data_IF_829184972905
#
_entry.id   IF_829184972905
#
_cell.length_a   1.000
_cell.length_b   1.000
_cell.length_c   1.000
_cell.angle_alpha   90.00
_cell.angle_beta   90.00
_cell.angle_gamma   90.00
#
_symmetry.space_group_name_H-M   'P 1'
#
loop_
_entity.id
_entity.type
_entity.pdbx_description
1 polymer ?
#
# COMPACT_ATOMS: atom_id res chain seq x y z
N UNK A 1 1.32 49.42 -29.61
CA UNK A 1 1.81 47.87 -30.06
C UNK A 1 2.08 47.14 -29.10
N UNK A 2 1.57 46.73 -28.52
CA UNK A 2 1.26 45.58 -27.20
C UNK A 2 2.80 44.86 -27.76
N UNK A 3 3.09 44.38 -26.60
CA UNK A 3 4.40 43.90 -26.74
C UNK A 3 3.70 42.29 -26.30
N UNK A 4 3.76 41.06 -26.62
CA UNK A 4 3.43 39.79 -25.84
C UNK A 4 4.22 39.30 -25.04
N UNK A 5 3.08 39.06 -23.60
CA UNK A 5 3.92 38.89 -22.59
C UNK A 5 4.87 37.13 -22.91
N UNK A 6 6.08 37.37 -22.27
CA UNK A 6 7.41 36.25 -22.02
C UNK A 6 6.31 35.11 -22.09
N UNK A 7 5.56 34.64 -21.57
CA UNK A 7 4.63 33.93 -20.96
C UNK A 7 4.35 33.14 -22.41
N UNK A 8 3.53 34.16 -23.23
CA UNK A 8 3.07 33.92 -25.16
C UNK A 8 3.99 33.69 -25.50
N UNK A 9 5.46 34.43 -25.91
CA UNK A 9 6.49 34.26 -26.26
C UNK A 9 7.35 32.47 -26.38
N UNK A 10 7.48 32.29 -24.94
CA UNK A 10 7.73 30.95 -24.34
C UNK A 10 6.74 29.97 -25.11
N UNK A 11 5.63 29.99 -25.05
CA UNK A 11 4.51 28.86 -25.67
C UNK A 11 4.23 28.94 -27.35
N UNK A 12 4.69 30.25 -27.75
CA UNK A 12 4.94 30.27 -29.34
C UNK A 12 6.38 29.32 -29.71
N UNK A 13 7.17 29.43 -29.07
CA UNK A 13 8.12 28.53 -29.32
C UNK A 13 8.31 27.21 -29.30
N UNK A 14 7.84 27.09 -28.15
CA UNK A 14 7.15 25.29 -27.94
C UNK A 14 6.45 24.71 -29.07
N UNK A 15 5.03 25.49 -29.66
CA UNK A 15 4.43 24.88 -30.78
C UNK A 15 5.50 24.43 -31.80
N UNK A 16 6.18 25.51 -31.86
CA UNK A 16 6.84 25.61 -33.17
C UNK A 16 7.86 24.13 -33.12
N UNK A 17 8.24 23.68 -32.23
CA UNK A 17 9.23 22.47 -32.48
C UNK A 17 8.68 21.12 -31.94
N UNK A 18 6.76 20.70 -32.41
CA UNK A 18 6.12 19.69 -32.39
C UNK A 18 6.37 19.16 -33.55
N UNK A 19 7.32 18.67 -34.47
CA UNK A 19 7.54 17.77 -35.30
C UNK A 19 8.35 16.29 -34.58
N UNK A 20 7.04 15.37 -34.30
CA UNK A 20 8.06 14.24 -33.42
C UNK A 20 9.04 14.49 -32.30
N UNK A 21 7.65 14.58 -30.97
CA UNK A 21 7.89 14.79 -29.79
C UNK A 21 7.27 13.98 -29.66
N UNK A 22 7.22 12.99 -28.59
CA UNK A 22 6.48 11.73 -27.68
C UNK A 22 6.04 12.28 -26.87
N UNK A 23 4.38 12.01 -26.88
CA UNK A 23 3.62 12.52 -25.53
C UNK A 23 4.27 12.55 -24.58
N UNK A 24 5.07 11.47 -24.03
CA UNK A 24 5.93 11.59 -22.85
C UNK A 24 6.74 12.74 -22.43
N UNK A 25 7.45 13.04 -23.74
CA UNK A 25 8.54 14.25 -23.57
C UNK A 25 7.61 15.25 -23.45
N UNK A 26 6.31 15.70 -24.37
CA UNK A 26 5.76 16.53 -24.04
C UNK A 26 5.06 16.63 -22.48
N UNK A 27 4.29 15.82 -22.13
CA UNK A 27 3.95 15.84 -20.68
C UNK A 27 5.73 15.60 -19.54
N UNK A 28 6.37 15.60 -19.52
CA UNK A 28 7.73 15.50 -18.74
C UNK A 28 7.88 17.22 -19.40
N UNK A 29 7.99 17.90 -20.19
CA UNK A 29 8.54 19.14 -20.66
C UNK A 29 7.55 20.24 -19.52
N UNK A 30 6.38 19.70 -19.55
CA UNK A 30 5.06 20.19 -19.21
C UNK A 30 5.53 20.31 -17.55
N UNK A 31 5.28 19.47 -17.16
CA UNK A 31 5.96 19.26 -15.28
C UNK A 31 6.91 19.78 -14.59
N UNK A 32 7.81 19.44 -15.72
CA UNK A 32 9.56 20.40 -15.56
C UNK A 32 9.08 22.02 -15.33
N UNK A 33 8.16 22.11 -16.10
CA UNK A 33 7.88 23.93 -16.58
C UNK A 33 6.82 24.25 -15.60
N UNK A 34 6.33 23.67 -14.58
CA UNK A 34 5.45 23.86 -13.49
C UNK A 34 6.07 23.81 -11.89
N UNK A 35 7.07 22.79 -12.20
CA UNK A 35 8.46 22.41 -10.87
C UNK A 35 9.65 22.17 -11.31
N UNK A 36 10.58 23.38 -11.26
CA UNK A 36 11.87 23.38 -11.59
C UNK A 36 12.59 21.99 -10.45
N UNK A 37 12.34 22.37 -9.59
CA UNK A 37 12.46 21.22 -8.04
C UNK A 37 12.36 19.95 -8.73
N UNK A 38 11.83 19.39 -9.69
CA UNK A 38 11.26 18.00 -10.24
C UNK A 38 12.69 17.32 -10.70
N UNK A 39 13.59 17.27 -10.43
CA UNK A 39 14.55 16.58 -11.31
C UNK A 39 15.16 15.37 -10.38
N UNK A 40 14.93 14.22 -11.30
CA UNK A 40 15.39 12.87 -10.54
C UNK A 40 15.39 12.28 -9.18
N UNK A 41 13.45 12.01 -8.78
CA UNK A 41 13.41 11.21 -8.36
C UNK A 41 11.83 10.50 -8.26
N UNK A 42 11.59 9.19 -8.13
CA UNK A 42 9.87 8.90 -8.42
C UNK A 42 8.70 10.24 -8.57
N UNK A 43 7.74 9.58 -9.81
CA UNK A 43 6.84 10.49 -10.07
C UNK A 43 6.08 10.40 -8.63
N UNK A 44 6.03 11.74 -7.94
CA UNK A 44 4.97 11.34 -6.63
C UNK A 44 3.80 11.63 -7.19
N UNK A 45 3.30 9.99 -7.49
CA UNK A 45 1.98 10.32 -7.49
C UNK A 45 0.87 10.45 -6.54
N UNK A 46 -0.06 11.28 -6.97
CA UNK A 46 -0.91 11.29 -5.69
C UNK A 46 -1.25 10.68 -4.75
N UNK A 47 -1.74 10.26 -4.03
CA UNK A 47 -2.41 9.07 -2.43
C UNK A 47 -3.17 8.75 -3.41
N UNK A 48 -3.27 7.42 -3.54
CA UNK A 48 -4.71 6.75 -3.78
C UNK A 48 -5.40 6.84 -2.97
N UNK A 49 -6.91 6.56 -3.34
CA UNK A 49 -8.13 6.46 -2.14
C UNK A 49 -7.97 4.69 -1.94
N UNK A 50 -8.01 4.66 -0.51
CA UNK A 50 -7.96 3.30 -0.02
C UNK A 50 -9.44 3.48 0.69
N UNK A 51 -9.97 1.98 0.34
CA UNK A 51 -11.30 1.56 1.02
C UNK A 51 -11.50 1.12 2.21
N UNK A 52 -10.47 1.90 3.40
CA UNK A 52 -10.23 1.38 4.52
C UNK A 52 -10.44 2.81 5.23
N UNK A 53 -11.87 2.73 6.61
CA UNK A 53 -11.92 3.65 6.80
C UNK A 53 -10.86 4.13 8.14
N UNK A 54 -10.48 5.82 7.58
CA UNK A 54 -9.12 6.37 8.50
C UNK A 54 -7.88 5.97 7.92
N UNK A 55 -7.95 4.96 6.99
CA UNK A 55 -6.10 4.97 6.51
C UNK A 55 -6.17 6.21 5.48
N UNK A 56 -7.06 6.63 4.20
CA UNK A 56 -6.29 8.05 3.85
C UNK A 56 -6.25 9.20 4.72
N UNK A 57 -6.98 9.25 5.55
CA UNK A 57 -6.31 10.40 6.65
C UNK A 57 -4.87 10.51 6.63
N UNK A 58 -4.12 9.24 7.81
CA UNK A 58 -3.05 8.96 8.06
C UNK A 58 -2.30 9.38 6.36
N UNK A 59 -2.66 8.49 5.61
CA UNK A 59 -1.71 8.66 4.10
C UNK A 59 -1.37 10.21 3.95
N UNK A 60 -2.41 10.72 4.14
CA UNK A 60 -2.83 12.14 3.71
C UNK A 60 -1.83 12.94 4.40
N UNK A 61 -1.69 13.00 5.15
CA UNK A 61 -1.02 13.73 6.81
C UNK A 61 0.20 13.36 6.39
N UNK A 62 0.40 11.77 6.09
CA UNK A 62 2.18 11.41 5.47
C UNK A 62 2.58 12.22 4.25
N UNK A 63 1.48 11.89 3.26
CA UNK A 63 1.99 12.84 2.10
C UNK A 63 2.53 14.00 2.32
N UNK A 64 1.51 15.07 3.04
CA UNK A 64 1.99 16.30 3.52
C UNK A 64 2.89 16.83 3.74
N UNK A 65 3.65 15.68 4.50
CA UNK A 65 4.84 16.05 5.54
C UNK A 65 5.91 15.55 4.61
N UNK A 66 5.77 14.07 4.35
CA UNK A 66 6.99 13.42 3.53
C UNK A 66 7.23 13.52 1.72
N UNK A 67 6.22 13.94 1.33
CA UNK A 67 5.95 14.31 -0.33
C UNK A 67 6.12 12.54 -0.57
N UNK A 68 6.13 11.88 -0.29
CA UNK A 68 6.19 10.04 -0.60
C UNK A 68 4.48 9.14 -0.46
N UNK A 69 4.58 8.94 -1.43
CA UNK A 69 2.81 8.69 -1.89
C UNK A 69 2.34 7.19 -0.86
N UNK A 70 3.67 6.42 -1.43
CA UNK A 70 3.46 4.70 -1.27
C UNK A 70 2.78 4.58 0.59
N UNK A 71 2.18 3.96 0.41
CA UNK A 71 1.83 2.90 1.64
C UNK A 71 2.41 2.33 2.18
N UNK A 72 3.61 2.34 3.54
CA UNK A 72 4.40 1.58 3.65
C UNK A 72 4.21 1.15 5.08
N UNK A 73 3.94 -0.38 4.79
CA UNK A 73 3.17 -1.28 6.16
C UNK A 73 4.56 -1.48 6.90
N UNK A 74 4.71 -1.70 8.53
CA UNK A 74 5.60 -2.46 8.83
C UNK A 74 4.70 -3.29 9.98
N UNK A 75 5.38 -4.54 10.52
CA UNK A 75 4.57 -5.38 11.75
C UNK A 75 3.90 -6.59 11.41
N UNK A 76 3.05 -6.89 11.81
CA UNK A 76 2.03 -7.71 10.90
C UNK A 76 0.99 -7.55 10.01
N UNK A 77 1.47 -7.02 9.09
CA UNK A 77 0.92 -6.61 8.09
C UNK A 77 0.08 -7.09 7.29
N UNK A 78 -0.08 -8.47 7.37
CA UNK A 78 -0.59 -9.08 6.44
C UNK A 78 -2.44 -8.67 6.31
N UNK A 79 -2.92 -8.98 7.72
CA UNK A 79 -3.96 -8.55 7.58
C UNK A 79 -4.73 -7.31 7.22
N UNK A 80 -4.00 -5.88 7.11
CA UNK A 80 -4.41 -5.02 6.62
C UNK A 80 -4.20 -5.49 5.27
N UNK A 81 -3.87 -5.95 4.49
CA UNK A 81 -3.25 -6.42 3.47
C UNK A 81 -4.56 -7.68 2.48
N UNK A 82 -4.90 -8.63 3.52
CA UNK A 82 -6.07 -9.16 3.18
C UNK A 82 -7.39 -8.19 2.85
N UNK A 83 -7.25 -7.00 3.87
CA UNK A 83 -9.00 -6.38 4.32
C UNK A 83 -8.64 -5.43 3.04
N UNK A 84 -7.30 -4.83 2.76
CA UNK A 84 -7.38 -3.83 1.62
C UNK A 84 -7.81 -4.49 0.41
N UNK A 85 -6.98 -5.78 0.30
CA UNK A 85 -7.59 -6.37 -1.17
C UNK A 85 -8.52 -6.73 -1.82
N UNK A 86 -9.24 -7.27 -0.23
CA UNK A 86 -11.01 -7.96 0.03
C UNK A 86 -11.93 -6.66 -0.75
N UNK A 87 -11.53 -5.83 0.12
CA UNK A 87 -12.39 -4.02 -0.09
C UNK A 87 -12.39 -3.78 -1.15
N UNK A 88 -10.97 -3.69 -2.23
CA UNK A 88 -10.24 -3.04 -3.76
C UNK A 88 -11.07 -4.48 -4.32
N UNK A 89 -11.22 -5.28 -4.54
CA UNK A 89 -11.98 -6.38 -5.40
C UNK A 89 -13.27 -6.65 -5.23
N UNK A 90 -13.52 -6.33 -4.01
CA UNK A 90 -15.02 -6.37 -4.05
C UNK A 90 -16.14 -4.91 -4.41
N UNK A 91 -17.32 -5.18 -4.29
CA UNK A 91 -18.84 -4.09 -4.17
C UNK A 91 -18.13 -3.36 -3.50
N UNK A 92 -18.08 -1.83 -3.72
CA UNK A 92 -18.30 -1.21 -5.09
C UNK A 92 -17.45 -1.00 -5.83
N UNK A 93 -16.02 -1.65 -5.38
CA UNK A 93 -14.71 -0.39 -6.09
C UNK A 93 -14.16 -1.52 -7.36
N UNK A 94 -14.88 -3.10 -7.27
CA UNK A 94 -14.23 -3.96 -8.57
C UNK A 94 -12.93 -3.62 -9.35
N UNK A 95 -12.48 -3.42 -8.38
CA UNK A 95 -10.46 -3.54 -8.80
C UNK A 95 -9.74 -4.75 -9.24
N UNK A 96 -9.19 -4.34 -10.23
CA UNK A 96 -8.10 -5.45 -9.84
C UNK A 96 -6.41 -4.89 -9.24
N UNK A 97 -5.93 -6.05 -8.55
CA UNK A 97 -4.53 -5.52 -7.85
C UNK A 97 -3.70 -6.95 -8.28
N UNK A 98 -2.78 -6.49 -8.21
CA UNK A 98 -1.29 -7.25 -7.96
C UNK A 98 -0.43 -7.33 -7.00
N UNK A 99 -0.01 -8.88 -6.41
CA UNK A 99 0.68 -9.54 -5.45
C UNK A 99 1.91 -9.50 -5.62
N UNK A 100 3.19 -8.52 -5.46
CA UNK A 100 4.27 -9.29 -5.69
C UNK A 100 4.79 -9.71 -4.37
N UNK A 101 4.99 -11.07 -4.08
CA UNK A 101 5.13 -12.03 -2.75
C UNK A 101 6.49 -12.38 -3.04
N UNK A 102 7.27 -11.83 -2.28
CA UNK A 102 8.94 -12.28 -2.59
C UNK A 102 8.87 -13.23 -0.88
N UNK A 103 8.54 -13.02 -0.34
CA UNK A 103 8.14 -13.54 1.00
C UNK A 103 7.60 -15.95 0.90
N UNK A 104 6.82 -15.65 0.08
CA UNK A 104 5.71 -16.67 -0.16
C UNK A 104 5.20 -16.81 1.49
N UNK A 105 4.62 -15.16 1.84
CA UNK A 105 3.85 -15.47 2.82
C UNK A 105 2.03 -14.73 2.62
N UNK A 106 2.11 -14.80 1.56
CA UNK A 106 0.90 -14.35 1.16
C UNK A 106 -0.52 -15.56 0.83
N UNK A 107 -1.33 -15.44 1.12
CA UNK A 107 -2.27 -16.37 1.09
C UNK A 107 -3.89 -16.10 0.55
N UNK A 108 -3.92 -16.21 -0.74
CA UNK A 108 -5.23 -15.55 -1.34
C UNK A 108 -6.42 -16.35 -0.65
N UNK A 109 -6.58 -17.70 0.33
CA UNK A 109 -7.00 -17.73 0.66
C UNK A 109 -8.28 -17.19 2.09
N UNK A 110 -7.42 -16.10 2.45
CA UNK A 110 -7.18 -15.38 3.42
C UNK A 110 -8.34 -13.90 3.58
N UNK A 111 -8.42 -14.00 1.89
CA UNK A 111 -9.35 -12.87 0.97
C UNK A 111 -10.98 -13.26 1.65
N UNK A 112 -11.71 -12.56 2.08
CA UNK A 112 -12.94 -12.35 2.18
C UNK A 112 -13.65 -12.28 1.43
N UNK A 113 -13.21 -11.93 -0.01
CA UNK A 113 -14.05 -11.66 -0.80
C UNK A 113 -14.79 -12.94 -1.62
N UNK A 114 -15.82 -12.43 -2.25
CA UNK A 114 -16.50 -13.74 -3.53
C UNK A 114 -15.15 -14.42 -4.17
N UNK A 115 -15.55 -15.86 -4.52
CA UNK A 115 -14.59 -16.62 -5.25
C UNK A 115 -14.28 -15.47 -6.79
N UNK A 116 -15.55 -15.24 -7.44
CA UNK A 116 -15.80 -14.54 -8.69
C UNK A 116 -14.39 -13.30 -8.53
N UNK A 117 -14.72 -12.59 -7.65
CA UNK A 117 -13.84 -11.37 -7.04
C UNK A 117 -11.88 -11.94 -6.89
N UNK A 118 -12.01 -12.90 -6.41
CA UNK A 118 -10.66 -13.45 -6.25
C UNK A 118 -9.60 -13.76 -7.55
N UNK A 119 -10.74 -13.94 -8.51
CA UNK A 119 -9.82 -13.98 -10.20
C UNK A 119 -9.13 -12.66 -10.38
N UNK A 120 -9.49 -11.50 -9.71
CA UNK A 120 -9.22 -10.25 -10.13
C UNK A 120 -8.02 -9.66 -9.18
N UNK A 121 -7.47 -10.56 -8.27
CA UNK A 121 -6.29 -10.65 -7.24
C UNK A 121 -5.25 -11.45 -8.02
N UNK A 122 -3.69 -10.91 -8.72
CA UNK A 122 -2.61 -11.57 -9.37
C UNK A 122 -1.45 -11.72 -8.25
N UNK A 123 -0.80 -13.07 -8.13
CA UNK A 123 -0.01 -13.43 -7.24
C UNK A 123 1.12 -13.56 -7.88
N UNK A 124 2.24 -12.42 -8.26
CA UNK A 124 3.41 -13.09 -8.39
C UNK A 124 4.63 -13.12 -7.59
N UNK A 125 5.12 -14.97 -7.69
CA UNK A 125 6.29 -15.14 -6.45
C UNK A 125 7.36 -15.31 -7.33
N UNK A 126 8.42 -14.57 -7.62
CA UNK A 126 9.52 -14.62 -8.48
C UNK A 126 10.01 -15.66 -7.56
N UNK A 127 10.79 -16.76 -8.21
CA UNK A 127 11.69 -17.64 -8.07
C UNK A 127 12.45 -16.63 -7.27
N UNK A 128 13.02 -17.63 -6.03
CA UNK A 128 14.14 -16.98 -4.87
C UNK A 128 15.75 -17.56 -5.76
N UNK A 129 16.42 -16.79 -5.85
CA UNK A 129 17.60 -16.73 -7.15
C UNK A 129 18.65 -17.02 -5.63
N UNK A 130 18.45 -18.24 -5.83
CA UNK A 130 19.62 -18.87 -5.06
C UNK A 130 20.46 -19.77 -5.62
N UNK A 131 21.72 -19.21 -6.42
CA UNK A 131 22.58 -20.30 -6.73
C UNK A 131 23.58 -20.38 -5.75
N UNK A 132 23.43 -21.85 -5.09
CA UNK A 132 24.35 -22.17 -4.03
C UNK A 132 25.64 -22.41 -4.92
N UNK A 133 26.58 -21.60 -4.51
CA UNK A 133 27.91 -21.45 -5.20
C UNK A 133 28.75 -20.51 -4.63
N UNK A 134 28.96 -20.49 -3.95
CA UNK A 134 30.64 -19.98 -3.21
C UNK A 134 30.13 -18.79 -2.85
N UNK A 135 29.95 -18.67 -1.56
CA UNK A 135 30.81 -17.63 -0.28
C UNK A 135 29.73 -17.27 0.85
N UNK A 136 30.00 -17.45 2.13
CA UNK A 136 29.18 -17.74 3.08
C UNK A 136 28.59 -16.20 3.39
N UNK A 137 27.77 -15.08 3.08
CA UNK A 137 27.13 -14.46 2.92
C UNK A 137 25.28 -14.41 2.89
N UNK A 138 25.00 -14.45 4.00
CA UNK A 138 23.73 -13.96 4.17
C UNK A 138 22.71 -13.89 3.02
N UNK A 139 21.63 -14.88 2.88
CA UNK A 139 20.58 -14.52 2.26
C UNK A 139 20.22 -12.94 1.47
N UNK A 140 20.96 -12.79 0.16
CA UNK A 140 20.60 -11.48 -0.46
C UNK A 140 19.63 -11.65 -1.19
N UNK A 141 18.77 -10.85 0.06
CA UNK A 141 17.45 -10.12 -0.21
C UNK A 141 17.26 -9.60 -2.22
N UNK A 142 16.24 -9.70 -2.83
CA UNK A 142 15.78 -9.42 -3.92
C UNK A 142 16.01 -7.38 -3.53
N UNK A 143 17.19 -7.31 -4.69
CA UNK A 143 17.87 -5.58 -4.82
C UNK A 143 16.96 -4.76 -4.75
N UNK A 144 16.90 -3.44 -4.39
CA UNK A 144 15.51 -2.48 -4.50
C UNK A 144 15.77 -2.24 -6.03
N UNK A 145 16.67 -2.24 -7.14
CA UNK A 145 16.38 -2.61 -8.39
C UNK A 145 15.99 -3.75 -9.25
N UNK A 146 15.90 -4.68 -8.79
CA UNK A 146 15.29 -5.62 -9.18
C UNK A 146 13.43 -5.87 -8.68
N UNK A 147 13.33 -5.38 -7.63
CA UNK A 147 12.06 -4.98 -7.05
C UNK A 147 11.21 -4.39 -8.41
N UNK A 148 11.92 -2.40 -8.71
CA UNK A 148 11.99 -1.87 -9.93
C UNK A 148 11.24 -2.67 -10.92
N UNK A 149 12.26 -3.25 -11.30
CA UNK A 149 11.87 -4.33 -12.73
C UNK A 149 11.22 -4.81 -12.33
N UNK A 150 10.63 -5.76 -11.04
CA UNK A 150 9.28 -6.96 -11.41
C UNK A 150 8.51 -6.00 -11.01
N UNK A 151 8.53 -4.74 -10.22
CA UNK A 151 7.20 -4.00 -10.26
C UNK A 151 7.01 -3.57 -11.82
N UNK A 152 7.88 -2.56 -12.45
CA UNK A 152 7.16 -2.21 -13.95
C UNK A 152 7.16 -3.46 -15.19
N UNK A 153 8.11 -4.72 -14.70
CA UNK A 153 7.66 -5.92 -15.53
C UNK A 153 5.62 -6.05 -15.25
N UNK A 154 5.61 -6.31 -13.83
CA UNK A 154 4.02 -6.52 -13.47
C UNK A 154 2.97 -5.49 -14.12
N UNK A 155 3.02 -4.05 -13.62
CA UNK A 155 2.57 -2.94 -13.90
C UNK A 155 2.25 -3.05 -15.65
N UNK A 156 3.25 -3.43 -16.74
CA UNK A 156 3.04 -3.73 -17.95
C UNK A 156 2.05 -4.97 -18.38
N UNK A 157 2.24 -5.64 -17.58
CA UNK A 157 1.07 -7.56 -17.76
C UNK A 157 0.25 -6.95 -17.32
N UNK A 158 -0.35 -6.36 -16.61
CA UNK A 158 -1.84 -5.93 -15.94
C UNK A 158 -2.03 -4.56 -16.82
N UNK A 159 -1.34 -3.84 -17.83
CA UNK A 159 -1.97 -2.82 -18.87
C UNK A 159 -1.95 -3.33 -19.61
N UNK A 160 -0.86 -4.17 -20.48
CA UNK A 160 -1.28 -5.31 -22.16
C UNK A 160 -1.00 -6.56 -22.26
N UNK A 161 -0.98 -7.38 -21.12
CA UNK A 161 -0.86 -8.75 -21.33
C UNK A 161 -2.28 -9.53 -20.86
N UNK A 162 -2.29 -10.37 -21.49
CA UNK A 162 -3.42 -11.57 -21.18
C UNK A 162 -3.99 -12.00 -20.22
N UNK A 163 -5.06 -11.34 -19.81
CA UNK A 163 -5.69 -11.62 -18.23
C UNK A 163 -7.45 -11.11 -18.11
N UNK A 164 -7.77 -11.96 -17.60
CA UNK A 164 -9.60 -11.87 -17.46
C UNK A 164 -9.94 -10.65 -16.61
N UNK A 165 -9.37 -9.94 -16.41
CA UNK A 165 -9.30 -8.28 -15.43
C UNK A 165 -9.55 -7.45 -16.60
N UNK A 166 -9.34 -7.12 -17.80
CA UNK A 166 -9.95 -6.42 -18.95
C UNK A 166 -11.02 -5.83 -18.50
N UNK A 167 -12.21 -5.82 -18.10
CA UNK A 167 -13.36 -5.04 -17.42
C UNK A 167 -12.92 -4.22 -16.56
N UNK A 168 -12.16 -4.23 -15.75
CA UNK A 168 -11.82 -3.80 -14.12
C UNK A 168 -10.76 -2.66 -14.06
N UNK A 169 -10.71 -1.83 -13.48
CA UNK A 169 -9.70 -0.50 -13.16
C UNK A 169 -8.17 -1.41 -12.21
N UNK A 170 -7.19 -1.27 -12.83
CA UNK A 170 -6.07 -1.17 -12.12
C UNK A 170 -6.01 -0.77 -11.11
N UNK A 171 -5.83 -0.79 -9.96
CA UNK A 171 -5.40 -0.07 -8.73
C UNK A 171 -4.01 -0.09 -8.97
N UNK A 172 -3.36 -1.05 -8.19
CA UNK A 172 -1.73 -1.05 -8.33
C UNK A 172 -1.31 -2.22 -8.10
N UNK A 173 0.08 -2.42 -7.58
CA UNK A 173 0.64 -3.11 -6.95
C UNK A 173 1.06 -2.96 -5.61
N UNK A 174 1.35 -4.27 -4.58
CA UNK A 174 1.32 -4.48 -3.36
C UNK A 174 2.49 -5.37 -3.27
N UNK A 175 3.04 -5.05 -2.61
CA UNK A 175 3.89 -5.45 -2.59
C UNK A 175 4.68 -6.26 -1.08
N UNK A 176 4.86 -7.70 -1.23
CA UNK A 176 5.37 -8.15 0.39
C UNK A 176 6.55 -8.70 0.57
N UNK A 177 7.42 -7.98 1.70
CA UNK A 177 8.74 -9.26 1.89
C UNK A 177 9.88 -8.09 1.29
N UNK A 178 9.63 -7.03 0.63
CA UNK A 178 11.27 -6.09 0.15
C UNK A 178 10.87 -5.10 0.01
N UNK A 179 11.61 -4.01 0.06
CA UNK A 179 11.49 -2.58 0.20
C UNK A 179 11.77 -1.91 -1.33
N UNK A 180 10.72 -1.24 -1.96
CA UNK A 180 11.13 -1.13 -3.08
C UNK A 180 9.58 -0.12 -3.41
N UNK A 181 9.77 -0.28 -5.21
CA UNK A 181 8.41 0.53 -5.74
C UNK A 181 7.46 -0.58 -5.41
N UNK A 182 6.24 0.14 -5.86
CA UNK A 182 4.81 -0.46 -5.52
C UNK A 182 3.84 0.71 -5.00
N UNK A 183 2.37 0.54 -4.51
CA UNK A 183 1.63 1.47 -4.13
C UNK A 183 1.23 1.44 -2.41
N UNK A 184 1.65 -0.27 -2.52
CA UNK A 184 1.64 -0.35 -1.02
C UNK A 184 2.71 -1.33 -0.74
N UNK A 185 3.95 -1.04 0.04
CA UNK A 185 4.96 -1.55 0.34
C UNK A 185 4.42 -2.44 1.65
N UNK A 186 4.61 -4.07 2.50
CA UNK A 186 4.72 -4.46 3.31
C UNK A 186 6.17 -5.07 3.44
N UNK A 187 6.50 -4.52 4.45
CA UNK A 187 8.51 -4.79 4.74
C UNK A 187 8.58 -4.62 6.28
N UNK A 188 10.52 -4.93 6.71
CA UNK A 188 10.67 -4.94 7.66
C UNK A 188 10.46 -3.66 7.84
N UNK A 189 10.70 -2.34 7.16
CA UNK A 189 10.43 -0.57 7.08
C UNK A 189 9.32 -0.32 6.82
N UNK A 190 8.90 0.66 7.60
CA UNK A 190 7.76 1.04 6.96
C UNK A 190 6.76 2.43 7.99
N UNK A 191 6.35 3.37 7.61
CA UNK A 191 5.78 4.59 8.71
C UNK A 191 4.94 3.98 9.41
N UNK A 192 3.57 3.09 8.69
CA UNK A 192 2.61 2.67 9.09
C UNK A 192 2.78 1.13 9.90
N UNK A 193 2.71 1.04 11.30
CA UNK A 193 2.60 -0.34 12.23
C UNK A 193 2.04 -0.85 12.39
N UNK A 194 1.41 -2.19 12.14
CA UNK A 194 -0.15 -3.08 12.56
C UNK A 194 0.70 -3.80 13.50
N UNK A 195 -0.13 -4.02 14.74
CA UNK A 195 -0.53 -4.74 15.42
C UNK A 195 -1.42 -5.33 15.89
N UNK A 196 -1.71 -6.44 16.82
CA UNK A 196 -3.04 -6.77 17.09
C UNK A 196 -3.35 -5.66 18.92
N UNK A 197 -4.12 -5.42 18.90
CA UNK A 197 -4.87 -4.11 19.15
C UNK A 197 -4.28 -5.03 20.75
N UNK A 198 -4.27 -4.14 21.94
CA UNK A 198 -3.63 -4.59 23.66
C UNK A 198 -4.39 -5.41 23.77
N UNK A 199 -4.35 -6.87 24.29
CA UNK A 199 -4.63 -8.10 24.95
C UNK A 199 -4.01 -8.43 26.42
N UNK A 200 -4.80 -7.70 27.36
CA UNK A 200 -3.82 -8.10 28.60
C UNK A 200 -3.11 -9.63 28.45
N UNK A 201 -1.21 -9.04 29.06
CA UNK A 201 -0.80 -10.63 28.89
C UNK A 201 -0.95 -10.89 30.51
N UNK A 202 -0.38 -12.24 30.95
CA UNK A 202 -0.57 -13.08 31.96
C UNK A 202 -0.10 -12.42 33.07
N UNK A 203 -1.11 -12.35 34.11
CA UNK A 203 -1.24 -11.94 35.69
C UNK A 203 0.26 -11.71 36.07
N UNK A 204 0.80 -10.83 36.79
CA UNK A 204 2.27 -11.14 36.98
C UNK A 204 2.00 -12.00 38.85
N UNK A 205 2.79 -13.42 38.50
CA UNK A 205 3.00 -14.11 39.37
C UNK A 205 2.06 -15.40 38.67
N UNK A 206 1.71 -15.58 37.30
CA UNK A 206 0.95 -16.48 36.72
C UNK A 206 2.04 -17.65 36.57
N UNK A 207 1.76 -18.82 37.18
CA UNK A 207 2.69 -19.97 37.02
C UNK A 207 2.72 -20.24 35.89
N UNK A 208 3.55 -21.32 35.02
CA UNK A 208 3.30 -22.10 33.94
C UNK A 208 2.25 -23.03 33.49
N UNK A 209 1.77 -23.55 34.61
CA UNK A 209 0.97 -24.36 34.82
C UNK A 209 -0.39 -23.41 34.55
N UNK A 210 -0.81 -22.63 35.16
CA UNK A 210 -1.79 -21.84 34.80
C UNK A 210 -1.84 -21.17 33.85
N UNK A 211 -0.85 -20.93 32.93
CA UNK A 211 -0.95 -20.13 31.71
C UNK A 211 -0.99 -21.40 30.74
N UNK A 212 -1.34 -22.25 30.88
CA UNK A 212 -0.97 -23.14 29.74
C UNK A 212 -2.93 -23.59 30.22
N UNK A 213 -3.04 -23.79 31.26
CA UNK A 213 -4.54 -24.00 31.64
C UNK A 213 -5.41 -23.11 30.76
N UNK A 214 -4.87 -21.53 30.86
CA UNK A 214 -5.85 -20.42 30.61
C UNK A 214 -5.66 -20.37 28.72
N UNK A 215 -4.41 -21.00 28.09
CA UNK A 215 -4.15 -20.91 26.49
C UNK A 215 -5.47 -20.30 26.06
N UNK A 216 -6.00 -21.61 25.68
CA UNK A 216 -7.42 -21.90 24.86
C UNK A 216 -8.46 -20.44 24.71
N UNK A 217 -8.64 -19.58 26.31
CA UNK A 217 -9.31 -18.60 26.43
C UNK A 217 -8.28 -17.38 25.81
N UNK A 218 -7.27 -17.29 26.22
CA UNK A 218 -6.58 -16.25 25.53
C UNK A 218 -6.22 -16.50 23.92
N UNK A 219 -6.21 -17.23 23.20
CA UNK A 219 -6.11 -17.53 22.05
C UNK A 219 -7.64 -16.89 21.74
N UNK A 220 -8.58 -17.30 22.15
CA UNK A 220 -9.77 -16.57 21.63
C UNK A 220 -10.02 -15.23 21.88
N UNK A 221 -9.41 -14.87 22.77
CA UNK A 221 -9.61 -13.27 23.13
C UNK A 221 -8.33 -12.57 22.24
N UNK A 222 -7.26 -13.26 21.97
CA UNK A 222 -6.40 -12.70 20.59
C UNK A 222 -7.24 -12.40 19.53
N UNK A 223 -7.61 -13.81 19.22
CA UNK A 223 -8.01 -13.39 17.55
C UNK A 223 -9.39 -13.35 17.62
N UNK A 224 -10.18 -12.78 18.46
CA UNK A 224 -11.33 -11.34 18.86
C UNK A 224 -10.66 -10.16 18.66
N UNK A 225 -9.99 -9.87 19.00
CA UNK A 225 -8.90 -8.72 19.63
C UNK A 225 -8.91 -8.28 17.96
N UNK A 226 -9.48 -6.54 17.88
CA UNK A 226 -9.24 -5.65 16.29
C UNK A 226 -7.49 -6.03 16.47
N UNK A 227 -7.21 -5.47 15.44
CA UNK A 227 -5.90 -4.74 14.39
C UNK A 227 -5.94 -3.34 14.81
N UNK A 228 -4.80 -3.34 14.94
CA UNK A 228 -4.36 -1.41 14.92
C UNK A 228 -3.54 -1.22 14.34
N UNK A 229 -3.66 0.02 13.53
CA UNK A 229 -2.78 0.40 12.54
C UNK A 229 -2.33 2.01 12.99
N UNK A 230 -1.26 1.93 13.56
CA UNK A 230 -0.38 3.56 14.38
C UNK A 230 0.62 3.84 13.38
N UNK A 231 1.01 5.29 13.48
CA UNK A 231 1.97 6.12 13.13
C UNK A 231 2.15 7.02 14.18
N UNK A 232 2.89 8.35 13.50
CA UNK A 232 3.18 9.09 14.23
C UNK A 232 2.24 10.24 13.55
N UNK A 233 1.17 10.53 12.86
CA UNK A 233 0.23 11.07 12.23
C UNK A 233 -1.31 10.50 13.02
N UNK A 234 -1.00 9.32 14.02
CA UNK A 234 -2.57 8.97 14.00
C UNK A 234 -2.14 7.35 13.94
N UNK A 235 -3.71 6.53 14.68
CA UNK A 235 -4.03 5.16 14.81
C UNK A 235 -5.58 5.14 14.13
N UNK A 236 -6.05 4.12 14.00
CA UNK A 236 -7.21 3.47 13.87
C UNK A 236 -6.78 1.75 14.11
N UNK A 237 -8.24 1.22 14.46
CA UNK A 237 -8.57 -0.07 14.71
C UNK A 237 -9.59 -0.93 13.32
N UNK A 238 -9.50 -2.15 13.02
CA UNK A 238 -9.99 -2.78 11.88
C UNK A 238 -9.97 -4.05 11.93
N UNK A 239 -10.51 -4.81 11.92
CA UNK A 239 -11.36 -6.35 11.43
C UNK A 239 -10.97 -6.40 10.46
N UNK A 240 -11.12 -8.50 10.01
CA UNK A 240 -10.26 -8.92 8.95
C UNK A 240 -11.88 -9.23 8.24
N UNK A 241 -12.81 -9.25 9.19
CA UNK A 241 -14.03 -9.68 8.89
C UNK A 241 -15.52 -8.80 8.59
N UNK A 242 -15.13 -7.20 8.30
CA UNK A 242 -16.21 -6.51 8.41
C UNK A 242 -15.80 -5.64 7.27
N UNK A 243 -16.37 -5.75 6.06
CA UNK A 243 -16.58 -4.35 5.53
C UNK A 243 -18.26 -3.77 5.74
N UNK A 244 -17.64 -3.38 7.48
CA UNK A 244 -19.27 -2.87 7.66
C UNK A 244 -18.79 -1.14 8.51
N UNK A 245 -19.03 -0.11 7.24
CA UNK A 245 -19.30 1.22 7.71
C UNK A 245 -19.21 1.10 9.18
N UNK A 246 -17.68 1.74 9.69
CA UNK A 246 -17.87 2.40 10.95
C UNK A 246 -18.23 3.71 11.17
N UNK A 247 -19.42 3.73 11.99
CA UNK A 247 -20.08 4.79 12.35
C UNK A 247 -18.80 5.55 13.08
N UNK A 248 -18.45 6.70 12.86
CA UNK A 248 -17.71 7.73 13.74
C UNK A 248 -18.30 8.14 15.33
N UNK A 249 -17.92 7.85 16.16
CA UNK A 249 -17.74 7.81 17.29
C UNK A 249 -18.01 9.39 18.00
N UNK A 250 -18.87 10.47 18.42
CA UNK A 250 -18.93 11.52 18.79
C UNK A 250 -18.04 11.94 19.84
N UNK A 251 -17.44 12.82 19.94
CA UNK A 251 -16.12 13.48 20.71
C UNK A 251 -17.45 14.04 21.99
N UNK A 252 -17.59 13.25 23.19
CA UNK A 252 -18.53 13.87 23.89
C UNK A 252 -18.26 15.32 24.73
N UNK A 253 -19.07 16.32 24.21
CA UNK A 253 -18.76 17.55 24.77
C UNK A 253 -19.37 17.75 26.38
N UNK A 254 -18.24 18.05 27.02
CA UNK A 254 -18.34 17.89 28.64
C UNK A 254 -19.31 19.04 28.92
N UNK A 255 -20.10 19.13 29.46
CA UNK A 255 -21.38 19.61 30.11
C UNK A 255 -20.27 20.57 31.65
N UNK A 256 -20.00 21.84 31.87
CA UNK A 256 -19.63 21.86 32.58
C UNK A 256 -20.84 22.71 33.49
N UNK A 257 -21.81 22.56 34.28
CA UNK A 257 -22.23 23.02 35.39
C UNK A 257 -21.98 23.78 36.20
N UNK A 258 -22.01 25.16 36.53
CA UNK A 258 -22.11 26.01 37.17
C UNK A 258 -22.61 27.29 37.02
#
# INVERSE_FOLDING_TARGET
MEMPSTAALAGARLLGDVEEANLEEILNAFRTALSPDASSSSKAKHPKAYPIPGLDVLVSRNFRATKSAPLAVTGRHLPLIYTLISALVSPPHFKTVLVLDTEHRFDATRLTCSLENTHHVYVHRPACRGIPGQHGDSSVGTSPEQVRELVAAAENWMLYGDHDSCGREWWGTVVVGTLGAGDVTAAWKGWLRIDRDSVPGFSLGCSAKEAMTDRQRRQEAVDAAPWAASSQWGSFTFTESTATFATAKPIGSTHATN
#
